data_IF_691101110245
#
_entry.id   IF_691101110245
#
_cell.length_a   1.000
_cell.length_b   1.000
_cell.length_c   1.000
_cell.angle_alpha   90.00
_cell.angle_beta   90.00
_cell.angle_gamma   90.00
#
_symmetry.space_group_name_H-M   'P 1'
#
loop_
_entity.id
_entity.type
_entity.pdbx_description
1 polymer ?
#
# COMPACT_ATOMS: atom_id res chain seq x y z
N UNK A 1 -2.16 8.75 1.20
CA UNK A 1 -1.18 9.02 1.74
C UNK A 1 -0.85 10.05 2.92
N UNK A 2 0.06 10.98 2.35
CA UNK A 2 0.45 11.88 2.90
C UNK A 2 -0.25 12.30 3.78
N UNK A 3 -1.81 12.64 3.21
CA UNK A 3 -2.96 12.93 4.57
C UNK A 3 -3.17 12.32 5.83
N UNK A 4 -2.52 10.94 5.65
CA UNK A 4 -2.95 9.94 6.96
C UNK A 4 -1.22 10.16 7.61
N UNK A 5 0.06 10.62 6.53
CA UNK A 5 1.22 10.24 7.29
C UNK A 5 1.56 11.36 8.14
N UNK A 6 0.88 12.78 7.95
CA UNK A 6 1.11 13.97 8.26
C UNK A 6 0.54 13.98 9.59
N UNK A 7 -0.34 12.70 9.92
CA UNK A 7 -1.33 12.88 11.25
C UNK A 7 -0.10 11.86 12.02
N UNK A 8 0.74 11.31 11.67
CA UNK A 8 1.39 10.69 12.31
C UNK A 8 3.56 11.39 12.11
N UNK A 9 3.61 12.57 11.54
CA UNK A 9 4.78 12.70 11.01
C UNK A 9 6.01 12.91 12.24
N UNK A 10 5.77 13.23 13.46
CA UNK A 10 6.44 13.25 14.65
C UNK A 10 6.80 12.05 15.17
N UNK A 11 6.32 10.79 14.58
CA UNK A 11 6.82 9.49 15.12
C UNK A 11 7.53 9.02 13.79
N UNK A 12 7.81 9.60 12.79
CA UNK A 12 8.15 9.13 11.02
C UNK A 12 10.04 9.85 11.77
N UNK A 13 10.88 9.09 11.69
CA UNK A 13 12.06 9.75 11.68
C UNK A 13 13.15 10.18 10.53
N UNK A 14 12.39 9.85 9.63
CA UNK A 14 13.36 10.23 8.28
C UNK A 14 11.54 10.13 7.11
N UNK A 15 10.82 11.55 7.14
CA UNK A 15 9.67 12.06 6.87
C UNK A 15 10.11 12.18 5.39
N UNK A 16 11.11 12.17 4.82
CA UNK A 16 11.58 13.16 3.66
C UNK A 16 11.92 11.85 2.66
N UNK A 17 12.72 10.32 3.23
CA UNK A 17 12.62 9.18 2.15
C UNK A 17 11.13 8.36 2.44
N UNK A 18 10.59 8.36 3.24
CA UNK A 18 8.97 7.97 3.40
C UNK A 18 8.37 8.79 2.43
N UNK A 19 8.37 10.41 2.45
CA UNK A 19 7.95 11.13 1.39
C UNK A 19 8.24 10.78 -0.26
N UNK A 20 9.39 10.78 -0.16
CA UNK A 20 10.01 9.74 -1.98
C UNK A 20 9.78 8.50 -2.44
N UNK A 21 9.09 7.55 -1.52
CA UNK A 21 8.79 5.99 -1.77
C UNK A 21 7.05 6.31 -1.57
N UNK A 22 6.23 7.38 -1.25
CA UNK A 22 4.93 7.65 -1.21
C UNK A 22 4.98 8.06 -3.02
N UNK A 23 5.86 8.99 -3.18
CA UNK A 23 5.88 9.78 -4.55
C UNK A 23 6.37 8.70 -5.94
N UNK A 24 6.79 7.77 -5.19
CA UNK A 24 7.69 6.80 -6.43
C UNK A 24 6.97 5.12 -6.17
N UNK A 25 6.28 4.67 -5.58
CA UNK A 25 6.12 3.77 -5.51
C UNK A 25 4.74 3.02 -6.83
N UNK A 26 4.35 3.46 -7.19
CA UNK A 26 3.40 3.13 -7.70
C UNK A 26 3.63 4.07 -9.19
N UNK A 27 4.61 4.95 -9.36
CA UNK A 27 4.54 5.43 -10.86
C UNK A 27 5.09 4.76 -11.70
N UNK A 28 5.43 3.64 -11.65
CA UNK A 28 5.03 2.10 -12.33
C UNK A 28 3.68 1.05 -12.25
N UNK A 29 3.22 1.65 -13.48
CA UNK A 29 1.90 0.63 -12.65
C UNK A 29 1.59 -0.23 -14.39
N UNK A 30 1.59 -1.36 -14.21
CA UNK A 30 0.52 -2.62 -15.12
C UNK A 30 -0.16 -3.62 -14.21
N UNK A 31 -1.72 -3.58 -14.34
CA UNK A 31 -2.58 -4.62 -13.80
C UNK A 31 -1.98 -5.93 -13.98
N UNK A 32 -1.03 -6.39 -14.97
CA UNK A 32 -1.04 -7.51 -15.54
C UNK A 32 0.39 -8.22 -15.04
N UNK A 33 1.06 -7.16 -15.05
CA UNK A 33 2.96 -7.30 -13.96
C UNK A 33 2.91 -7.47 -13.12
N UNK A 34 3.81 -8.05 -12.16
CA UNK A 34 4.29 -8.63 -11.37
C UNK A 34 5.08 -8.22 -10.29
N UNK A 35 6.08 -7.38 -11.73
CA UNK A 35 7.72 -6.33 -11.79
C UNK A 35 6.96 -4.77 -11.08
N UNK A 36 5.89 -4.10 -11.07
CA UNK A 36 5.18 -3.09 -10.72
C UNK A 36 6.67 -2.06 -9.24
N UNK A 37 5.92 -2.95 -8.59
CA UNK A 37 7.32 -2.16 -7.16
C UNK A 37 8.43 -2.15 -7.21
N UNK A 38 9.10 -3.58 -8.19
CA UNK A 38 10.82 -3.09 -8.66
C UNK A 38 11.16 -2.25 -9.49
N UNK A 39 10.02 -2.27 -10.34
CA UNK A 39 10.48 -1.18 -11.87
C UNK A 39 10.30 0.04 -11.20
N UNK A 40 9.50 0.74 -10.04
CA UNK A 40 9.08 1.90 -9.57
C UNK A 40 10.32 1.89 -8.95
N UNK A 41 10.80 1.25 -8.09
CA UNK A 41 12.44 1.47 -7.13
C UNK A 41 13.33 1.80 -7.62
N UNK A 42 13.66 0.54 -9.16
CA UNK A 42 14.45 0.92 -10.34
C UNK A 42 14.59 2.56 -10.38
N UNK A 43 13.44 2.95 -11.11
CA UNK A 43 12.54 4.69 -11.58
C UNK A 43 13.17 5.41 -10.47
N UNK A 44 12.80 4.85 -9.35
CA UNK A 44 12.94 5.93 -8.03
C UNK A 44 14.85 5.95 -7.77
N UNK A 45 15.02 5.06 -8.12
CA UNK A 45 17.02 5.05 -7.79
C UNK A 45 17.68 5.85 -8.46
N UNK A 46 16.93 5.88 -10.13
CA UNK A 46 17.62 6.46 -11.34
C UNK A 46 17.33 8.55 -11.06
N UNK A 47 16.43 8.61 -10.61
CA UNK A 47 16.24 9.84 -10.49
C UNK A 47 16.59 10.33 -8.93
N UNK A 48 16.74 9.84 -8.20
CA UNK A 48 17.07 10.56 -6.76
C UNK A 48 18.89 10.91 -7.08
N UNK A 49 19.29 9.43 -7.57
CA UNK A 49 21.15 9.68 -8.09
C UNK A 49 21.26 10.94 -8.76
N UNK A 50 20.17 11.41 -10.07
CA UNK A 50 19.59 12.61 -10.89
C UNK A 50 20.29 13.88 -9.80
N UNK A 51 19.12 13.49 -8.56
CA UNK A 51 19.27 14.54 -7.50
C UNK A 51 20.08 14.50 -6.47
N UNK A 52 21.46 13.92 -6.58
CA UNK A 52 22.04 13.77 -5.89
C UNK A 52 22.04 13.76 -4.59
N UNK A 53 20.82 12.50 -4.03
CA UNK A 53 20.27 12.11 -3.14
C UNK A 53 21.47 11.37 -2.36
N UNK A 54 21.63 11.19 -1.21
CA UNK A 54 22.88 9.71 -0.80
C UNK A 54 22.54 8.37 -1.09
N UNK A 55 23.16 7.87 -1.15
CA UNK A 55 23.45 6.13 -1.92
C UNK A 55 22.93 5.68 -0.66
N UNK A 56 22.82 6.03 1.05
CA UNK A 56 22.14 5.51 1.85
C UNK A 56 20.32 5.64 2.09
N UNK A 57 19.81 6.89 1.68
CA UNK A 57 18.64 7.50 1.34
C UNK A 57 18.26 6.48 0.09
N UNK A 58 18.65 6.57 -0.54
CA UNK A 58 18.35 5.75 -2.04
C UNK A 58 18.40 4.39 -1.42
N UNK A 59 18.76 3.69 -1.45
CA UNK A 59 18.96 2.73 -0.61
C UNK A 59 17.76 1.84 0.32
N UNK A 60 17.90 2.66 1.08
CA UNK A 60 16.39 2.81 2.07
C UNK A 60 15.11 2.75 1.48
N UNK A 61 15.03 4.55 0.14
CA UNK A 61 13.83 4.65 -0.26
C UNK A 61 13.64 3.22 -1.42
N UNK A 62 14.54 2.79 -1.50
CA UNK A 62 14.52 1.90 -2.62
C UNK A 62 13.95 0.06 -2.17
N UNK A 63 14.13 0.18 -0.68
CA UNK A 63 13.54 -1.48 -0.07
C UNK A 63 12.08 -0.74 0.87
N UNK A 64 11.90 0.40 0.80
CA UNK A 64 10.59 0.87 1.24
C UNK A 64 9.70 1.04 -0.03
N UNK A 65 9.71 0.84 -1.00
CA UNK A 65 9.10 0.44 -2.24
C UNK A 65 8.80 -1.04 -2.88
N UNK A 66 9.75 -1.48 -2.57
CA UNK A 66 9.50 -2.60 -2.77
C UNK A 66 8.62 -3.81 -1.23
N UNK A 67 9.27 -2.99 -0.43
CA UNK A 67 8.20 -3.65 0.71
C UNK A 67 6.53 -2.99 0.40
N UNK A 68 6.41 -2.35 -0.45
CA UNK A 68 4.63 -2.22 -0.10
C UNK A 68 4.14 -3.14 -1.39
N UNK A 69 4.63 -4.14 -1.87
CA UNK A 69 4.51 -5.23 -2.56
C UNK A 69 3.63 -6.45 -1.57
N UNK A 70 4.23 -6.68 -0.61
CA UNK A 70 3.64 -7.74 0.27
C UNK A 70 3.70 -7.08 1.78
N UNK A 71 3.35 -6.17 2.05
CA UNK A 71 2.99 -5.31 3.17
C UNK A 71 2.86 -6.27 4.28
N UNK A 72 4.45 -6.79 4.44
CA UNK A 72 4.67 -7.38 5.65
C UNK A 72 5.26 -6.91 6.49
N UNK A 73 5.03 -7.25 8.12
CA UNK A 73 5.92 -6.37 9.54
C UNK A 73 7.16 -6.66 9.11
N UNK A 74 8.06 -5.02 9.27
CA UNK A 74 9.12 -4.53 9.52
C UNK A 74 9.76 -4.25 11.19
N UNK A 75 10.62 -4.29 11.08
CA UNK A 75 11.84 -3.78 12.37
C UNK A 75 12.03 -2.48 11.96
N UNK A 76 12.22 -1.80 11.30
CA UNK A 76 11.89 -0.49 10.54
C UNK A 76 10.92 0.00 10.69
N UNK A 77 9.99 0.41 11.85
CA UNK A 77 9.28 1.61 12.50
C UNK A 77 8.82 2.44 11.33
N UNK A 78 9.38 3.38 10.75
CA UNK A 78 8.73 4.42 9.49
C UNK A 78 8.31 3.65 8.37
N UNK A 79 8.82 2.76 8.31
CA UNK A 79 8.19 1.52 7.18
C UNK A 79 7.24 1.20 7.36
N UNK A 80 7.04 1.02 8.47
CA UNK A 80 5.33 0.14 8.60
C UNK A 80 4.21 1.65 8.37
N UNK A 81 4.86 2.56 9.16
CA UNK A 81 3.85 4.07 8.86
C UNK A 81 3.22 3.99 7.14
N UNK A 82 4.66 3.59 6.69
CA UNK A 82 4.49 3.53 5.11
C UNK A 82 3.54 2.82 4.65
N UNK A 83 3.41 1.24 4.80
CA UNK A 83 2.80 0.44 4.81
C UNK A 83 1.14 0.27 5.39
N UNK A 84 1.39 0.90 6.29
CA UNK A 84 -0.20 1.54 6.84
C UNK A 84 -0.89 2.73 6.16
N UNK A 85 -0.27 3.46 5.44
CA UNK A 85 -0.69 4.63 4.73
C UNK A 85 -1.25 4.26 3.39
N UNK A 86 -0.69 3.26 3.12
CA UNK A 86 -0.49 3.01 1.95
C UNK A 86 -2.71 1.93 1.77
N UNK A 87 -2.11 0.98 2.90
CA UNK A 87 -3.44 -0.05 3.15
C UNK A 87 -4.41 1.24 3.66
N UNK A 88 -4.05 2.02 4.23
CA UNK A 88 -5.18 3.14 4.34
C UNK A 88 -6.92 3.27 4.22
N UNK A 89 -6.80 2.80 2.50
CA UNK A 89 -7.92 3.25 1.75
C UNK A 89 -8.99 1.58 2.04
N UNK A 90 -8.42 0.44 2.66
CA UNK A 90 -9.08 -0.32 3.27
C UNK A 90 -9.60 0.26 4.55
N UNK A 91 -9.69 0.61 5.44
CA UNK A 91 -10.67 1.37 6.71
C UNK A 91 -11.27 2.66 6.51
N UNK A 92 -11.56 2.79 5.04
CA UNK A 92 -12.21 4.04 5.10
C UNK A 92 -13.41 3.96 5.02
N UNK A 93 -14.37 4.74 5.55
CA UNK A 93 -16.23 4.60 5.35
C UNK A 93 -16.38 4.29 3.89
N UNK A 94 -17.56 2.63 4.19
CA UNK A 94 -18.46 1.92 3.00
C UNK A 94 -18.22 3.04 2.19
N UNK A 95 -18.76 3.94 1.45
CA UNK A 95 -19.25 4.76 0.86
C UNK A 95 -17.96 4.94 0.18
N UNK A 96 -16.54 5.59 0.43
CA UNK A 96 -15.31 5.88 0.34
C UNK A 96 -14.99 4.40 -0.66
N UNK A 97 -14.85 3.26 0.72
CA UNK A 97 -13.84 1.91 0.25
C UNK A 97 -15.17 1.13 -1.24
N UNK A 98 -16.22 1.18 -1.45
CA UNK A 98 -17.38 1.04 -2.33
C UNK A 98 -16.90 1.81 -3.75
N UNK A 99 -16.32 3.11 -3.52
CA UNK A 99 -16.37 3.58 -4.93
C UNK A 99 -14.23 3.35 -5.16
N UNK A 100 -14.30 2.66 -4.46
CA UNK A 100 -12.48 2.27 -4.52
C UNK A 100 -12.86 0.44 -5.09
N UNK A 101 -13.47 -0.11 -4.62
CA UNK A 101 -13.60 -1.20 -5.48
C UNK A 101 -14.10 -1.55 -6.67
N UNK A 102 -14.89 -0.45 -6.93
CA UNK A 102 -15.51 -0.07 -8.28
C UNK A 102 -14.34 0.11 -9.27
N UNK A 103 -13.52 1.52 -9.16
CA UNK A 103 -12.79 1.68 -9.87
C UNK A 103 -11.62 0.41 -9.94
N UNK A 104 -10.87 -0.47 -8.85
CA UNK A 104 -10.35 -1.65 -9.30
C UNK A 104 -11.27 -2.74 -9.82
N UNK A 105 -12.37 -2.83 -9.93
CA UNK A 105 -13.11 -3.68 -10.81
C UNK A 105 -12.96 -3.03 -12.41
N UNK A 106 -12.92 -1.82 -12.28
CA UNK A 106 -13.02 -1.19 -13.96
C UNK A 106 -11.32 -1.19 -14.47
N UNK A 107 -10.24 -1.30 -13.66
CA UNK A 107 -9.16 -1.45 -14.25
C UNK A 107 -8.70 -2.76 -14.25
N UNK A 108 -9.12 -3.61 -13.60
CA UNK A 108 -9.27 -5.16 -14.27
C UNK A 108 -10.55 -5.95 -14.82
N UNK A 109 -10.86 -4.58 -15.80
CA UNK A 109 -12.18 -5.35 -16.52
C UNK A 109 -12.14 -6.11 -18.17
N UNK A 110 -10.80 -6.16 -18.20
CA UNK A 110 -10.01 -7.40 -19.27
C UNK A 110 -10.14 -8.40 -18.83
N UNK A 111 -10.20 -8.50 -17.60
CA UNK A 111 -10.46 -10.08 -16.65
C UNK A 111 -12.08 -10.27 -17.03
N UNK A 112 -12.62 -11.56 -17.30
CA UNK A 112 -14.05 -11.94 -16.86
C UNK A 112 -14.23 -11.94 -15.54
N UNK A 113 -14.88 -12.28 -15.14
CA UNK A 113 -15.62 -12.02 -13.56
C UNK A 113 -15.31 -13.46 -13.28
N UNK A 114 -15.14 -14.60 -13.71
CA UNK A 114 -14.98 -16.56 -13.51
C UNK A 114 -13.70 -15.68 -12.93
N UNK A 115 -12.61 -15.01 -13.54
CA UNK A 115 -11.26 -15.04 -12.63
C UNK A 115 -10.86 -14.01 -11.97
N UNK A 116 -11.54 -12.88 -12.50
CA UNK A 116 -11.43 -11.63 -11.58
C UNK A 116 -11.76 -11.89 -9.79
N UNK A 117 -13.12 -12.76 -9.75
CA UNK A 117 -13.72 -12.78 -8.33
C UNK A 117 -12.78 -13.59 -7.23
N UNK A 118 -12.46 -14.76 -8.05
CA UNK A 118 -11.54 -15.94 -7.20
C UNK A 118 -10.41 -15.22 -6.66
N UNK A 119 -9.59 -14.49 -7.95
CA UNK A 119 -8.29 -13.96 -7.60
C UNK A 119 -8.40 -12.76 -6.52
N UNK A 120 -9.55 -11.88 -6.62
CA UNK A 120 -9.75 -10.37 -5.98
C UNK A 120 -9.96 -11.21 -4.45
N UNK A 121 -10.87 -12.53 -4.15
CA UNK A 121 -11.24 -13.43 -3.21
C UNK A 121 -9.98 -13.72 -2.06
N UNK A 122 -9.39 -13.93 -2.85
CA UNK A 122 -7.83 -14.43 -2.33
C UNK A 122 -7.20 -13.64 -1.75
N UNK A 123 -7.15 -12.31 -2.49
CA UNK A 123 -5.87 -10.88 -1.52
C UNK A 123 -6.60 -10.73 -0.63
N UNK A 124 -7.87 -10.38 -0.83
CA UNK A 124 -9.02 -9.85 0.20
C UNK A 124 -8.77 -10.67 1.54
N UNK A 125 -8.78 -12.30 1.31
CA UNK A 125 -8.62 -13.49 2.63
C UNK A 125 -7.10 -13.21 2.99
N UNK A 126 -6.34 -12.89 2.41
CA UNK A 126 -4.87 -12.73 2.94
C UNK A 126 -4.88 -11.83 3.55
N UNK A 127 -5.38 -10.54 3.12
CA UNK A 127 -5.36 -9.77 4.61
C UNK A 127 -5.98 -10.19 5.84
N UNK A 128 -7.41 -10.49 5.61
CA UNK A 128 -8.03 -11.23 6.69
C UNK A 128 -7.13 -12.38 7.70
N UNK A 129 -6.30 -13.06 7.16
CA UNK A 129 -5.24 -13.88 7.48
C UNK A 129 -4.09 -13.31 8.27
N UNK A 130 -4.30 -12.00 8.14
CA UNK A 130 -2.93 -11.41 8.63
C UNK A 130 -3.32 -11.31 10.83
N UNK A 131 -2.68 -11.43 11.56
CA UNK A 131 -3.60 -11.09 12.53
C UNK A 131 -3.91 -9.63 13.20
N UNK A 132 -2.87 -8.78 11.91
CA UNK A 132 -3.46 -7.55 12.04
C UNK A 132 -2.72 -7.06 10.89
N UNK A 133 -4.10 -6.65 10.13
CA UNK A 133 -3.68 -5.42 8.59
C UNK A 133 -2.79 -4.41 8.69
N UNK A 134 -3.07 -3.49 9.98
CA UNK A 134 -2.07 -2.42 10.13
C UNK A 134 -0.93 -2.45 11.14
N UNK A 135 -0.07 -2.66 10.76
CA UNK A 135 1.35 -2.23 11.79
C UNK A 135 1.37 -1.65 12.89
N UNK A 136 1.29 -0.61 13.11
CA UNK A 136 0.86 0.79 13.85
C UNK A 136 -0.30 0.73 14.80
N UNK A 137 0.43 0.39 16.12
CA UNK A 137 -0.61 1.13 16.90
C UNK A 137 -2.04 1.94 16.77
N UNK A 138 -1.14 2.83 15.85
CA UNK A 138 -2.40 4.51 15.71
C UNK A 138 -2.87 3.92 14.33
N UNK A 139 -2.78 2.92 13.74
CA UNK A 139 -3.40 3.06 12.43
C UNK A 139 -4.54 1.46 12.55
N UNK A 140 -3.81 0.71 13.53
CA UNK A 140 -4.59 -0.11 13.91
C UNK A 140 -6.29 0.01 14.47
N UNK A 141 -5.84 1.12 15.47
CA UNK A 141 -6.76 1.63 16.36
C UNK A 141 -7.22 2.44 15.59
N UNK A 142 -7.13 3.15 14.50
CA UNK A 142 -7.80 3.98 13.47
C UNK A 142 -8.74 3.43 12.43
N UNK A 143 -8.30 2.50 12.08
CA UNK A 143 -8.61 1.61 10.90
C UNK A 143 -8.87 -0.16 10.67
N UNK A 144 -8.42 -0.90 11.58
CA UNK A 144 -8.14 -2.51 11.78
C UNK A 144 -9.80 -2.77 11.40
N UNK A 145 -10.59 -1.95 12.48
CA UNK A 145 -12.12 -3.11 12.90
C UNK A 145 -13.09 -2.53 11.17
N UNK A 146 -12.25 -1.19 10.83
CA UNK A 146 -13.05 -0.80 9.58
C UNK A 146 -12.89 -1.44 8.36
N UNK A 147 -11.78 -1.68 8.04
CA UNK A 147 -11.01 -2.96 7.18
C UNK A 147 -11.69 -4.42 7.18
N UNK A 148 -11.56 -4.29 8.51
CA UNK A 148 -11.92 -6.01 8.29
C UNK A 148 -13.86 -6.29 7.73
N UNK A 149 -14.08 -5.32 8.46
CA UNK A 149 -15.99 -5.22 7.94
C UNK A 149 -15.86 -4.99 6.35
N UNK A 150 -14.85 -3.78 5.88
CA UNK A 150 -15.32 -3.47 4.40
C UNK A 150 -14.50 -4.78 3.47
N UNK A 151 -14.16 -5.55 4.02
CA UNK A 151 -13.11 -6.96 2.96
C UNK A 151 -14.04 -7.82 3.17
N UNK A 152 -14.81 -8.19 4.48
CA UNK A 152 -15.64 -9.20 4.67
C UNK A 152 -16.68 -8.90 3.33
N UNK A 153 -17.61 -7.66 3.40
CA UNK A 153 -18.53 -6.88 2.82
C UNK A 153 -18.47 -7.42 1.33
N UNK A 154 -17.04 -6.69 0.83
CA UNK A 154 -16.36 -7.16 -0.60
C UNK A 154 -16.67 -8.45 -0.88
N UNK A 155 -15.66 -9.82 0.01
CA UNK A 155 -15.96 -10.98 -0.24
C UNK A 155 -17.14 -11.25 -0.50
N UNK A 156 -18.33 -10.70 0.24
CA UNK A 156 -19.91 -11.01 -0.05
C UNK A 156 -20.51 -10.79 -1.10
N UNK A 157 -20.13 -9.48 -1.52
CA UNK A 157 -20.99 -8.85 -2.87
C UNK A 157 -19.89 -8.76 -3.61
N UNK A 158 -18.81 -9.77 -3.94
CA UNK A 158 -18.11 -10.27 -5.28
C UNK A 158 -18.42 -11.26 -5.63
#
# INVERSE_FOLDING_TARGET
MFSELDAVNVRISNYLNISFSVFYHDIIYDSSSKSNEEKSADFAKERLQQLNINETDISEIYHQILATKAHQNSDNKDLNYLLDADLSILGKDLEIYIDYTRKIRKEYSIYPDLLYKPGRKKVLKHFLEMENIFKTDYFREKYEKQARKNIEWEIDNL
#
